data_IF_981959021215
#
_entry.id   IF_981959021215
#
_cell.length_a   1.000
_cell.length_b   1.000
_cell.length_c   1.000
_cell.angle_alpha   90.00
_cell.angle_beta   90.00
_cell.angle_gamma   90.00
#
_symmetry.space_group_name_H-M   'P 1'
#
loop_
_entity.id
_entity.type
_entity.pdbx_description
1 polymer ?
#
# COMPACT_ATOMS: atom_id res chain seq x y z
N UNK A 1 15.09 8.93 -0.33
CA UNK A 1 16.47 8.33 -0.22
C UNK A 1 17.56 8.85 -0.26
N UNK A 2 17.65 9.82 -1.43
CA UNK A 2 18.82 10.01 -2.35
C UNK A 2 19.63 11.17 -1.20
N UNK A 3 18.56 11.93 -0.75
CA UNK A 3 18.95 13.26 0.18
C UNK A 3 19.87 13.05 1.51
N UNK A 4 19.18 12.01 2.31
CA UNK A 4 19.52 10.87 3.45
C UNK A 4 21.13 10.47 2.47
N UNK A 5 21.29 9.57 1.52
CA UNK A 5 22.63 8.86 1.55
C UNK A 5 23.30 9.80 0.38
N UNK A 6 23.11 11.40 0.53
CA UNK A 6 24.35 12.43 -0.04
C UNK A 6 24.60 13.14 0.52
N UNK A 7 23.50 13.49 1.53
CA UNK A 7 23.82 15.05 2.98
C UNK A 7 24.21 13.94 4.27
N UNK A 8 24.07 12.46 4.08
CA UNK A 8 23.95 12.26 5.10
C UNK A 8 25.00 10.47 5.31
N UNK A 9 25.94 10.70 4.55
CA UNK A 9 26.75 9.02 3.97
C UNK A 9 27.42 8.38 5.22
N UNK A 10 27.50 8.77 6.16
CA UNK A 10 27.49 8.05 7.37
C UNK A 10 26.30 7.82 8.12
N UNK A 11 25.20 7.78 7.75
CA UNK A 11 23.68 7.66 8.14
C UNK A 11 22.95 8.52 8.99
N UNK A 12 22.44 8.83 9.22
CA UNK A 12 21.18 9.49 10.21
C UNK A 12 20.22 8.79 11.23
N UNK A 13 20.97 9.39 12.72
CA UNK A 13 20.16 9.10 13.64
C UNK A 13 18.56 10.17 13.41
N UNK A 14 17.31 9.37 13.55
CA UNK A 14 16.20 9.98 13.95
C UNK A 14 15.53 9.36 15.23
N UNK A 15 15.39 10.51 15.91
CA UNK A 15 14.58 10.46 17.57
C UNK A 15 13.37 10.26 17.43
N UNK A 16 12.77 9.36 17.76
CA UNK A 16 11.04 9.32 17.64
C UNK A 16 10.41 9.59 19.22
N UNK A 17 8.93 9.67 19.26
CA UNK A 17 8.51 10.09 19.83
C UNK A 17 7.21 8.40 20.45
N UNK A 18 7.62 7.57 19.94
CA UNK A 18 6.53 6.31 19.45
C UNK A 18 7.24 5.69 20.68
N UNK A 19 5.47 5.34 21.53
CA UNK A 19 5.24 4.89 22.66
C UNK A 19 4.65 3.63 22.51
N UNK A 20 5.07 2.21 23.25
CA UNK A 20 4.25 1.01 23.09
C UNK A 20 3.14 0.83 23.47
N UNK A 21 2.56 1.91 24.38
CA UNK A 21 1.21 1.57 25.10
C UNK A 21 0.02 2.32 23.60
N UNK A 22 0.47 2.98 22.57
CA UNK A 22 -0.21 3.38 21.69
C UNK A 22 -1.01 2.70 20.79
N UNK A 23 -0.63 1.47 20.30
CA UNK A 23 -1.26 0.48 19.60
C UNK A 23 -0.42 -0.67 19.64
N UNK A 24 -1.24 -2.27 19.50
CA UNK A 24 -0.31 -3.35 19.16
C UNK A 24 0.44 -3.19 18.08
N UNK A 25 0.41 -2.53 17.08
CA UNK A 25 1.72 -2.41 15.82
C UNK A 25 3.15 -2.16 16.40
N UNK A 26 2.91 -0.64 17.50
CA UNK A 26 4.02 -0.08 18.35
C UNK A 26 4.46 -0.37 19.69
N UNK A 27 3.51 -1.66 20.01
CA UNK A 27 4.33 -2.23 20.92
C UNK A 27 5.69 -3.53 20.52
N UNK A 28 5.63 -3.13 19.52
CA UNK A 28 6.81 -4.54 18.92
C UNK A 28 7.86 -3.76 18.62
N UNK A 29 7.54 -2.28 18.59
CA UNK A 29 8.68 -1.45 17.85
C UNK A 29 9.94 -1.91 18.99
N UNK A 30 11.22 -1.94 18.64
CA UNK A 30 12.54 -1.77 19.33
C UNK A 30 12.78 -0.61 20.50
N UNK A 31 13.83 -0.48 21.16
CA UNK A 31 14.66 1.15 21.30
C UNK A 31 15.25 1.43 20.33
N UNK A 32 15.71 0.96 19.40
CA UNK A 32 16.44 1.02 18.15
C UNK A 32 16.18 0.19 17.19
N UNK A 33 15.87 0.94 15.87
CA UNK A 33 15.55 0.22 14.62
C UNK A 33 16.16 0.46 14.03
N UNK A 34 15.78 -0.22 12.50
CA UNK A 34 16.54 0.17 11.23
C UNK A 34 15.56 -0.08 10.41
N UNK A 35 15.21 1.44 9.61
CA UNK A 35 14.13 1.75 8.79
C UNK A 35 14.30 0.93 7.62
N UNK A 36 13.31 -0.74 7.00
CA UNK A 36 14.22 -0.85 6.14
C UNK A 36 13.49 -0.18 4.77
N UNK A 37 13.01 0.66 4.53
CA UNK A 37 13.22 1.29 3.16
C UNK A 37 14.51 2.47 3.02
N UNK A 38 14.92 3.05 4.17
CA UNK A 38 16.08 3.96 4.55
C UNK A 38 17.28 3.04 5.11
N UNK A 39 17.82 2.33 4.35
CA UNK A 39 18.52 1.25 5.24
C UNK A 39 19.88 2.04 5.89
N UNK A 40 20.30 3.30 5.68
CA UNK A 40 20.97 4.11 6.60
C UNK A 40 20.90 5.13 7.33
N UNK A 41 19.73 5.06 7.91
CA UNK A 41 18.38 5.48 9.03
C UNK A 41 18.35 5.06 10.32
N UNK A 42 18.77 4.86 11.56
CA UNK A 42 18.56 4.43 12.17
C UNK A 42 17.57 5.42 13.24
N UNK A 43 16.58 4.90 13.73
CA UNK A 43 15.45 5.42 14.46
C UNK A 43 16.06 4.83 16.18
N UNK A 44 15.66 5.71 17.12
CA UNK A 44 15.55 5.85 18.65
C UNK A 44 14.48 5.95 18.91
N UNK A 45 13.94 5.32 20.29
CA UNK A 45 12.49 6.00 20.37
C UNK A 45 12.67 5.60 22.42
N UNK A 46 13.26 6.92 22.45
CA UNK A 46 13.55 6.86 23.97
C UNK A 46 12.48 6.62 25.05
N UNK A 47 11.49 7.24 24.67
CA UNK A 47 9.99 7.58 25.37
C UNK A 47 9.16 6.35 25.17
N UNK A 48 9.81 5.27 24.34
CA UNK A 48 8.54 3.88 24.35
C UNK A 48 8.24 3.17 25.51
N UNK A 49 8.61 3.41 26.37
CA UNK A 49 7.91 2.35 27.74
C UNK A 49 7.16 3.63 28.11
N UNK A 50 6.64 4.89 28.19
CA UNK A 50 6.15 5.75 28.87
C UNK A 50 4.56 5.87 28.62
N UNK A 51 4.01 5.55 29.31
CA UNK A 51 2.44 6.29 28.88
C UNK A 51 2.11 7.30 28.89
N UNK A 52 0.73 8.10 28.43
CA UNK A 52 0.02 9.05 28.24
C UNK A 52 0.46 10.01 29.66
N UNK A 53 0.04 9.48 30.63
CA UNK A 53 0.34 9.90 32.05
C UNK A 53 1.71 10.81 32.67
N UNK A 54 3.10 9.65 31.86
CA UNK A 54 4.09 9.52 32.58
C UNK A 54 4.58 11.06 31.30
N UNK A 55 4.15 10.89 30.41
CA UNK A 55 4.57 12.12 29.42
C UNK A 55 4.33 13.78 29.58
N UNK A 56 2.42 13.48 30.20
CA UNK A 56 2.24 14.98 30.42
C UNK A 56 2.69 14.99 31.64
N UNK A 57 2.79 14.74 32.96
CA UNK A 57 3.02 14.58 33.97
C UNK A 57 5.21 15.01 34.04
N UNK A 58 5.60 14.92 33.09
CA UNK A 58 6.86 15.61 32.47
C UNK A 58 6.82 16.69 32.11
N UNK A 59 5.68 16.93 31.10
CA UNK A 59 5.55 18.17 30.42
C UNK A 59 5.33 19.33 31.95
N UNK A 60 4.59 18.72 32.32
CA UNK A 60 3.96 19.56 33.06
C UNK A 60 5.08 19.90 34.74
N UNK A 61 5.93 19.01 35.09
CA UNK A 61 6.84 19.07 35.82
C UNK A 61 8.06 20.31 35.30
N UNK A 62 8.62 19.99 34.19
CA UNK A 62 9.03 20.73 33.64
C UNK A 62 8.82 21.89 33.10
N UNK A 63 7.54 22.10 33.16
CA UNK A 63 6.92 23.43 32.66
C UNK A 63 7.28 23.52 31.06
N UNK A 64 7.13 22.39 30.60
CA UNK A 64 7.28 22.83 28.50
C UNK A 64 5.95 23.24 27.98
N UNK A 65 6.58 23.82 27.36
CA UNK A 65 5.47 24.45 25.97
C UNK A 65 4.76 23.37 25.63
N UNK A 66 3.33 23.04 25.37
CA UNK A 66 2.92 22.05 24.23
C UNK A 66 1.89 22.86 23.93
N UNK A 67 1.43 21.97 22.66
CA UNK A 67 0.33 22.65 21.58
C UNK A 67 -0.97 23.13 22.07
N UNK A 68 -1.53 24.18 22.09
CA UNK A 68 -2.70 24.62 22.87
C UNK A 68 -4.20 23.63 22.56
N UNK A 69 -4.14 23.14 21.03
CA UNK A 69 -5.46 22.47 20.53
C UNK A 69 -5.32 20.96 22.00
N UNK A 70 -4.13 20.71 22.74
CA UNK A 70 -5.04 19.62 23.86
C UNK A 70 -5.66 20.45 24.73
N UNK A 71 -5.66 21.37 24.89
CA UNK A 71 -6.51 22.44 26.10
C UNK A 71 -7.99 22.30 25.39
N UNK A 72 -8.39 21.75 23.96
CA UNK A 72 -9.29 22.23 23.41
C UNK A 72 -9.71 20.92 22.82
N UNK A 73 -9.79 19.81 23.50
CA UNK A 73 -10.22 18.40 23.19
C UNK A 73 -9.69 17.87 22.05
N UNK A 74 -8.29 17.95 21.58
CA UNK A 74 -7.45 17.03 20.89
C UNK A 74 -6.75 16.01 21.48
N UNK A 75 -6.96 14.90 21.70
CA UNK A 75 -6.47 13.94 22.49
C UNK A 75 -4.71 13.38 21.30
N UNK A 76 -4.63 13.80 20.34
CA UNK A 76 -3.80 13.18 19.02
C UNK A 76 -3.75 14.84 17.88
N UNK A 77 -2.64 15.30 18.14
CA UNK A 77 -2.30 16.57 17.08
C UNK A 77 -1.99 15.83 15.78
N UNK A 78 -2.07 15.53 14.67
CA UNK A 78 -1.76 15.18 12.85
C UNK A 78 -2.44 16.41 11.98
N UNK A 79 -3.08 15.68 10.82
CA UNK A 79 -3.74 16.37 10.28
C UNK A 79 -4.92 17.07 10.32
N UNK A 80 -5.29 18.08 9.66
CA UNK A 80 -6.43 18.98 9.52
C UNK A 80 -7.35 17.22 8.88
N UNK A 81 -8.74 17.44 9.39
CA UNK A 81 -9.98 16.21 9.30
C UNK A 81 -9.00 14.65 8.78
N UNK A 82 -8.44 14.40 9.90
CA UNK A 82 -7.88 12.65 9.41
C UNK A 82 -8.69 11.74 9.76
N UNK A 83 -7.99 10.89 8.73
CA UNK A 83 -9.61 9.82 8.34
C UNK A 83 -9.42 8.94 10.04
N UNK A 84 -8.38 8.81 10.90
CA UNK A 84 -7.89 8.25 11.94
C UNK A 84 -8.14 9.22 13.33
N UNK A 85 -8.72 9.99 13.28
CA UNK A 85 -9.32 10.99 14.40
C UNK A 85 -10.53 10.42 14.90
N UNK A 86 -10.56 10.80 15.97
CA UNK A 86 -11.93 10.54 16.74
C UNK A 86 -13.10 11.09 16.39
N UNK A 87 -14.26 10.67 16.21
CA UNK A 87 -15.71 11.35 15.96
C UNK A 87 -15.83 12.93 16.66
N UNK A 88 -15.51 12.59 17.44
CA UNK A 88 -15.38 13.38 18.50
C UNK A 88 -14.70 14.73 18.20
N UNK A 89 -13.36 14.12 18.03
CA UNK A 89 -12.51 15.73 17.15
C UNK A 89 -13.33 15.78 16.42
N UNK A 90 -13.68 15.36 15.06
CA UNK A 90 -13.90 15.85 14.18
C UNK A 90 -15.50 16.66 14.17
N UNK A 91 -15.87 16.63 15.42
CA UNK A 91 -17.12 17.35 15.66
C UNK A 91 -16.68 18.49 16.36
N UNK A 92 -15.22 18.51 16.92
CA UNK A 92 -14.63 19.56 17.84
C UNK A 92 -13.84 20.63 16.86
N UNK A 93 -13.67 19.75 15.72
CA UNK A 93 -13.11 20.52 14.84
C UNK A 93 -13.93 21.66 13.42
N UNK A 94 -15.38 20.81 13.69
CA UNK A 94 -16.63 21.60 13.04
C UNK A 94 -16.95 22.66 14.35
N UNK A 95 -16.40 22.71 15.60
CA UNK A 95 -16.92 23.93 16.26
C UNK A 95 -15.84 24.88 15.51
N UNK A 96 -14.42 24.71 16.14
CA UNK A 96 -13.61 25.86 16.11
C UNK A 96 -12.79 26.00 15.01
N UNK A 97 -12.92 25.39 13.64
CA UNK A 97 -12.40 25.81 12.62
C UNK A 97 -13.93 25.12 11.57
N UNK A 98 -14.88 26.06 11.53
CA UNK A 98 -16.09 25.76 10.54
C UNK A 98 -16.01 25.80 9.30
N UNK A 99 -16.03 26.96 8.76
CA UNK A 99 -15.40 27.00 7.33
C UNK A 99 -14.34 25.59 6.80
N UNK A 100 -13.20 25.32 7.15
CA UNK A 100 -12.44 24.09 7.04
C UNK A 100 -13.37 22.90 6.94
N UNK A 101 -14.18 22.78 7.98
CA UNK A 101 -15.24 21.61 8.49
C UNK A 101 -16.30 21.09 7.04
N UNK A 102 -16.38 22.24 7.10
CA UNK A 102 -17.77 22.68 5.73
C UNK A 102 -17.03 22.06 4.48
N UNK A 103 -15.79 22.64 4.35
CA UNK A 103 -15.07 22.56 2.95
C UNK A 103 -15.06 20.80 2.28
N UNK A 104 -14.17 20.42 3.59
CA UNK A 104 -14.08 18.92 3.64
C UNK A 104 -15.15 17.93 3.42
N UNK A 105 -16.37 18.46 4.45
CA UNK A 105 -17.80 17.78 4.35
C UNK A 105 -18.16 17.53 2.94
N UNK A 106 -18.47 18.87 2.25
CA UNK A 106 -18.69 19.40 0.94
C UNK A 106 -18.11 18.19 0.01
N UNK A 107 -16.74 18.23 0.03
CA UNK A 107 -15.93 17.50 -0.76
C UNK A 107 -16.53 15.98 -0.55
N UNK A 108 -16.68 15.41 0.30
CA UNK A 108 -16.80 13.89 0.79
C UNK A 108 -18.57 13.72 0.60
N UNK A 109 -19.55 14.58 0.79
CA UNK A 109 -20.84 14.52 0.30
C UNK A 109 -20.37 14.14 -1.60
N UNK A 110 -19.80 15.41 -2.24
CA UNK A 110 -19.80 15.42 -3.36
C UNK A 110 -19.10 14.11 -3.83
N UNK A 111 -18.52 13.48 -2.89
CA UNK A 111 -17.73 11.93 -3.47
C UNK A 111 -18.83 10.94 -3.52
N UNK A 112 -19.08 11.18 -2.07
CA UNK A 112 -20.59 9.94 -2.12
C UNK A 112 -21.37 10.20 -3.40
N UNK A 113 -22.15 10.98 -3.44
CA UNK A 113 -23.48 11.15 -4.86
C UNK A 113 -22.48 10.62 -6.00
N UNK A 114 -21.25 11.53 -6.15
CA UNK A 114 -20.95 10.89 -7.78
C UNK A 114 -20.09 9.36 -8.09
N UNK A 115 -20.21 8.41 -6.55
CA UNK A 115 -20.29 6.60 -6.39
C UNK A 115 -21.54 5.78 -5.68
N UNK A 116 -22.45 7.12 -5.91
CA UNK A 116 -23.73 6.30 -6.08
C UNK A 116 -24.03 5.89 -4.21
N UNK A 117 -23.49 6.47 -3.65
CA UNK A 117 -23.43 6.32 -2.33
C UNK A 117 -24.67 7.40 -1.49
N UNK A 118 -24.89 6.68 -0.25
CA UNK A 118 -25.94 7.93 0.72
C UNK A 118 -25.25 8.71 1.62
N UNK A 119 -25.85 9.86 1.79
CA UNK A 119 -25.47 11.03 2.70
C UNK A 119 -24.47 10.29 3.68
N UNK A 120 -25.33 9.75 4.61
CA UNK A 120 -25.07 8.71 5.81
C UNK A 120 -23.67 7.85 5.99
N UNK A 121 -23.26 7.20 4.68
CA UNK A 121 -21.99 7.11 4.14
C UNK A 121 -20.74 7.94 4.71
N UNK A 122 -21.06 9.33 4.45
CA UNK A 122 -20.15 10.18 5.22
C UNK A 122 -20.37 10.36 6.42
N UNK A 123 -21.89 10.80 7.12
CA UNK A 123 -22.14 10.94 8.37
C UNK A 123 -21.57 10.16 9.53
N UNK A 124 -21.37 8.76 8.89
CA UNK A 124 -21.22 7.83 9.82
C UNK A 124 -19.89 7.27 9.97
N UNK A 125 -18.88 7.65 8.81
CA UNK A 125 -17.31 7.84 8.74
C UNK A 125 -16.86 6.84 7.90
N UNK A 126 -17.20 6.15 7.14
CA UNK A 126 -17.45 4.82 6.40
C UNK A 126 -16.31 4.81 4.94
N UNK A 127 -16.48 6.18 4.65
CA UNK A 127 -14.72 6.66 3.85
C UNK A 127 -14.06 6.69 4.33
N UNK A 128 -13.87 6.63 5.85
CA UNK A 128 -12.61 6.61 6.62
C UNK A 128 -12.08 5.10 6.40
N UNK A 129 -12.46 4.32 6.26
CA UNK A 129 -11.76 2.48 5.94
C UNK A 129 -12.14 2.18 4.46
N UNK A 130 -10.58 1.68 4.25
CA UNK A 130 -10.54 1.02 3.14
C UNK A 130 -11.12 -0.24 2.70
N UNK A 131 -11.47 -0.94 3.71
CA UNK A 131 -12.05 -2.41 4.28
C UNK A 131 -12.69 -2.01 5.73
N UNK A 132 -13.95 -2.45 5.37
CA UNK A 132 -14.67 -1.95 7.06
C UNK A 132 -14.89 -3.32 7.66
N UNK A 133 -14.15 -2.51 9.03
CA UNK A 133 -14.79 -3.33 10.36
C UNK A 133 -15.85 -4.54 10.31
N UNK A 134 -15.43 -5.95 10.98
CA UNK A 134 -16.96 -6.13 10.96
C UNK A 134 -18.36 -5.80 11.70
N UNK A 135 -17.79 -4.56 12.50
CA UNK A 135 -18.77 -3.71 13.51
C UNK A 135 -19.31 -3.12 12.55
N UNK A 136 -18.88 -2.60 11.70
CA UNK A 136 -18.66 -1.33 10.51
C UNK A 136 -19.76 -2.03 9.22
N UNK A 137 -19.33 -2.99 9.04
CA UNK A 137 -20.66 -3.98 8.39
C UNK A 137 -21.56 -4.72 8.88
N UNK A 138 -21.83 -4.97 9.76
CA UNK A 138 -23.06 -5.24 10.99
C UNK A 138 -23.95 -3.25 10.98
N UNK A 139 -23.37 -2.37 11.62
CA UNK A 139 -23.53 -1.62 11.37
C UNK A 139 -24.31 -0.80 10.14
N UNK A 140 -23.84 -1.04 8.98
CA UNK A 140 -24.33 -0.32 7.50
C UNK A 140 -25.85 -1.31 7.46
N UNK A 141 -25.84 -2.97 7.65
CA UNK A 141 -26.39 -3.65 7.26
C UNK A 141 -27.91 -3.09 8.13
N UNK A 142 -27.69 -3.32 9.54
CA UNK A 142 -28.84 -2.76 10.41
C UNK A 142 -29.35 -1.39 9.86
N UNK A 143 -28.57 -0.41 9.23
CA UNK A 143 -29.23 0.90 9.08
C UNK A 143 -29.56 0.88 7.21
N UNK A 144 -29.19 -0.44 6.33
CA UNK A 144 -29.93 -0.60 5.51
C UNK A 144 -28.60 0.54 4.44
N UNK A 145 -27.93 0.25 4.66
CA UNK A 145 -27.16 1.40 4.00
C UNK A 145 -26.00 1.12 3.17
N UNK A 146 -25.97 1.09 1.90
CA UNK A 146 -25.01 0.98 0.95
C UNK A 146 -23.82 1.62 0.80
N UNK A 147 -22.32 0.88 1.32
CA UNK A 147 -21.08 1.15 1.69
C UNK A 147 -20.36 0.92 0.22
N UNK A 148 -20.66 0.30 -0.65
CA UNK A 148 -20.02 0.04 -1.77
C UNK A 148 -20.00 1.09 -3.19
N UNK A 149 -18.89 1.27 -3.37
CA UNK A 149 -19.31 2.46 -5.23
C UNK A 149 -19.77 1.48 -6.03
N UNK A 150 -21.07 2.21 -6.65
CA UNK A 150 -21.31 1.79 -7.81
C UNK A 150 -20.19 2.07 -9.10
N UNK A 151 -19.13 2.85 -9.20
CA UNK A 151 -18.22 2.74 -10.18
C UNK A 151 -16.85 3.10 -9.26
N UNK A 152 -16.19 1.66 -9.33
CA UNK A 152 -14.94 1.57 -8.96
C UNK A 152 -13.80 2.10 -9.40
N UNK A 153 -13.08 3.37 -9.45
CA UNK A 153 -11.92 3.82 -10.22
C UNK A 153 -10.84 3.62 -9.23
N UNK A 154 -9.65 2.91 -9.88
CA UNK A 154 -8.38 2.84 -9.20
C UNK A 154 -8.07 0.88 -9.76
N UNK A 155 -7.26 0.48 -9.68
CA UNK A 155 -6.60 -0.81 -9.66
C UNK A 155 -7.87 -2.23 -9.26
N UNK A 156 -7.99 -3.21 -9.87
CA UNK A 156 -9.05 -3.95 -9.16
C UNK A 156 -8.50 -5.14 -10.11
N UNK A 157 -9.06 -6.40 -9.36
CA UNK A 157 -8.95 -7.85 -9.56
C UNK A 157 -10.42 -8.53 -9.70
N UNK A 158 -10.62 -9.02 -10.71
CA UNK A 158 -11.80 -9.91 -10.87
C UNK A 158 -11.24 -11.55 -11.54
N UNK A 159 -11.64 -12.36 -10.73
CA UNK A 159 -11.27 -13.54 -10.61
C UNK A 159 -12.05 -14.23 -12.00
N UNK A 160 -11.78 -15.07 -12.91
CA UNK A 160 -12.13 -15.91 -14.09
C UNK A 160 -12.50 -17.15 -13.52
N UNK A 161 -11.45 -17.59 -12.93
CA UNK A 161 -10.95 -18.80 -12.82
C UNK A 161 -10.23 -19.30 -11.44
N UNK A 162 -10.69 -19.54 -10.00
CA UNK A 162 -9.71 -19.84 -9.11
C UNK A 162 -8.83 -20.45 -9.15
N UNK A 163 -8.14 -20.92 -8.61
CA UNK A 163 -6.86 -21.97 -8.81
C UNK A 163 -8.01 -23.35 -8.89
N UNK A 164 -7.66 -23.98 -10.21
CA UNK A 164 -8.69 -25.16 -10.50
C UNK A 164 -8.06 -25.87 -11.27
N UNK A 165 -8.35 -27.01 -11.02
CA UNK A 165 -7.45 -28.43 -12.09
C UNK A 165 -8.37 -27.84 -13.63
N UNK A 166 -7.19 -28.62 -14.47
CA UNK A 166 -6.91 -28.49 -15.85
C UNK A 166 -7.11 -29.62 -16.82
N UNK A 167 -7.76 -29.60 -17.77
CA UNK A 167 -8.14 -30.97 -18.26
C UNK A 167 -6.49 -31.85 -18.66
N UNK A 168 -5.66 -31.00 -18.69
CA UNK A 168 -4.50 -31.79 -19.33
C UNK A 168 -3.13 -31.95 -18.28
N UNK A 169 -4.15 -32.13 -16.80
CA UNK A 169 -3.66 -32.41 -15.49
C UNK A 169 -2.52 -30.99 -14.99
N UNK A 170 -2.90 -30.61 -13.66
CA UNK A 170 -1.75 -29.22 -13.11
C UNK A 170 -3.23 -28.35 -12.58
N UNK A 171 -2.92 -27.12 -12.80
CA UNK A 171 -3.93 -25.94 -11.76
C UNK A 171 -3.43 -24.77 -12.41
N UNK A 172 -4.69 -24.02 -13.14
CA UNK A 172 -5.11 -22.80 -13.94
C UNK A 172 -5.63 -21.79 -13.07
N UNK A 173 -5.09 -20.23 -12.81
CA UNK A 173 -5.64 -19.42 -12.60
C UNK A 173 -5.71 -18.63 -13.80
N UNK A 174 -6.58 -17.59 -13.64
CA UNK A 174 -7.52 -16.96 -14.85
C UNK A 174 -7.91 -15.75 -14.15
N UNK A 175 -7.82 -14.16 -14.72
CA UNK A 175 -8.27 -13.13 -13.67
C UNK A 175 -7.87 -12.03 -14.59
N UNK A 176 -8.55 -10.85 -14.55
CA UNK A 176 -8.84 -9.92 -15.61
C UNK A 176 -8.25 -8.66 -13.88
N UNK A 177 -7.24 -8.28 -14.24
CA UNK A 177 -6.27 -7.20 -13.60
C UNK A 177 -6.80 -5.96 -14.24
N UNK A 178 -7.48 -4.74 -13.58
CA UNK A 178 -7.41 -3.74 -14.10
C UNK A 178 -6.62 -2.95 -13.79
N UNK A 179 -5.25 -2.22 -14.10
CA UNK A 179 -4.35 -0.67 -13.61
C UNK A 179 -4.95 0.65 -14.47
N UNK A 180 -4.38 1.51 -13.97
CA UNK A 180 -3.88 2.04 -14.64
C UNK A 180 -2.57 2.37 -16.19
N UNK A 181 -3.09 2.44 -16.76
CA UNK A 181 -2.04 2.34 -17.98
C UNK A 181 -0.88 3.75 -18.13
N UNK A 182 0.18 3.56 -17.23
CA UNK A 182 0.79 4.84 -16.84
C UNK A 182 1.92 4.40 -17.92
N UNK A 183 2.08 3.42 -18.35
CA UNK A 183 3.38 2.92 -19.21
C UNK A 183 3.02 1.99 -20.64
N UNK A 184 3.75 1.91 -21.31
CA UNK A 184 3.86 0.79 -22.30
C UNK A 184 3.38 -0.26 -21.87
N UNK A 185 3.36 -1.20 -22.44
CA UNK A 185 3.06 -2.74 -22.10
C UNK A 185 4.73 -3.56 -21.86
N UNK A 186 5.16 -3.17 -22.81
CA UNK A 186 6.56 -3.04 -22.39
C UNK A 186 7.31 -3.38 -21.32
N UNK A 187 7.02 -2.19 -20.62
CA UNK A 187 7.20 -2.25 -18.99
C UNK A 187 7.16 -3.28 -18.43
N UNK A 188 5.70 -4.17 -18.38
CA UNK A 188 5.51 -5.35 -18.13
C UNK A 188 6.49 -6.12 -18.31
N UNK A 189 6.77 -6.17 -19.60
CA UNK A 189 8.23 -7.61 -19.67
C UNK A 189 9.29 -7.22 -19.08
N UNK A 190 9.94 -6.17 -18.72
CA UNK A 190 10.80 -5.32 -17.80
C UNK A 190 11.07 -6.28 -15.97
N UNK A 191 9.54 -5.77 -15.81
CA UNK A 191 9.19 -6.25 -14.63
C UNK A 191 9.06 -7.42 -14.32
N UNK A 192 8.73 -8.04 -14.99
CA UNK A 192 8.36 -10.31 -14.92
C UNK A 192 9.58 -10.76 -15.27
N UNK A 193 10.99 -9.80 -15.98
CA UNK A 193 12.27 -10.54 -15.65
C UNK A 193 12.38 -10.92 -14.30
N UNK A 194 12.04 -10.13 -13.00
CA UNK A 194 12.59 -10.95 -12.05
C UNK A 194 12.01 -11.46 -11.49
N UNK A 195 11.28 -12.28 -12.24
CA UNK A 195 10.49 -13.77 -12.04
C UNK A 195 10.90 -14.88 -12.85
N UNK A 196 11.12 -14.84 -14.04
CA UNK A 196 11.62 -15.53 -14.93
C UNK A 196 12.15 -15.21 -16.35
N UNK A 197 12.06 -16.35 -17.28
CA UNK A 197 12.47 -16.35 -18.72
C UNK A 197 11.29 -15.25 -19.28
N UNK A 198 11.10 -14.39 -19.77
CA UNK A 198 10.47 -13.38 -20.61
C UNK A 198 10.30 -13.80 -21.93
N UNK A 199 9.48 -13.83 -22.92
CA UNK A 199 9.19 -13.59 -23.87
C UNK A 199 7.85 -12.85 -24.40
N UNK A 200 8.07 -11.28 -25.17
CA UNK A 200 7.43 -10.75 -25.14
C UNK A 200 6.90 -10.28 -26.78
N UNK A 201 5.74 -10.20 -27.32
CA UNK A 201 5.19 -9.60 -28.19
C UNK A 201 4.66 -8.38 -28.04
N UNK A 202 5.06 -7.42 -29.12
CA UNK A 202 4.61 -5.69 -28.79
C UNK A 202 3.50 -5.79 -29.86
N UNK A 203 2.73 -6.60 -31.17
CA UNK A 203 2.05 -6.58 -31.78
C UNK A 203 0.89 -6.99 -30.92
N UNK A 204 0.73 -7.51 -30.06
CA UNK A 204 -0.12 -8.68 -29.22
C UNK A 204 -0.42 -7.85 -27.92
N UNK A 205 0.83 -7.61 -27.36
CA UNK A 205 0.74 -6.71 -26.04
C UNK A 205 0.83 -7.72 -25.37
N UNK A 206 1.40 -9.07 -25.08
CA UNK A 206 1.63 -10.35 -24.76
C UNK A 206 2.75 -10.52 -24.29
N UNK A 207 2.94 -10.65 -23.24
CA UNK A 207 3.96 -10.98 -22.25
C UNK A 207 3.98 -12.64 -21.53
N UNK A 208 4.62 -14.10 -22.13
CA UNK A 208 4.75 -15.15 -21.38
C UNK A 208 6.33 -15.32 -20.45
N UNK A 209 5.67 -15.17 -19.46
CA UNK A 209 6.92 -15.52 -18.05
C UNK A 209 6.99 -17.34 -18.28
N UNK A 210 8.25 -17.97 -18.23
CA UNK A 210 8.45 -19.02 -18.23
C UNK A 210 9.50 -19.22 -16.39
N UNK A 211 8.84 -20.06 -15.80
CA UNK A 211 9.65 -20.40 -14.19
C UNK A 211 9.56 -21.97 -13.99
N UNK A 212 10.21 -22.10 -13.14
CA UNK A 212 10.07 -23.65 -12.62
C UNK A 212 8.76 -24.12 -12.19
N UNK A 213 8.15 -23.07 -11.56
CA UNK A 213 6.81 -23.25 -11.27
C UNK A 213 5.65 -23.36 -12.14
N UNK A 214 6.07 -22.97 -12.86
CA UNK A 214 4.61 -23.00 -14.15
C UNK A 214 4.91 -22.06 -15.54
N UNK A 215 4.37 -21.27 -15.96
CA UNK A 215 3.77 -20.31 -16.99
C UNK A 215 2.44 -19.22 -16.70
N UNK A 216 3.23 -17.84 -16.77
CA UNK A 216 2.17 -16.97 -16.63
C UNK A 216 2.03 -16.12 -18.36
N UNK A 217 0.90 -15.88 -18.51
CA UNK A 217 0.51 -14.98 -19.48
C UNK A 217 0.01 -14.17 -18.89
N UNK A 218 0.37 -12.71 -19.39
CA UNK A 218 0.07 -11.36 -19.27
C UNK A 218 -0.36 -10.65 -20.80
N UNK A 219 -1.81 -10.20 -20.50
CA UNK A 219 -1.87 -9.47 -21.87
C UNK A 219 -2.58 -7.82 -21.63
N UNK A 220 -2.03 -7.08 -22.73
CA UNK A 220 -2.18 -5.78 -22.77
C UNK A 220 -3.65 -5.26 -21.60
N UNK A 221 -4.45 -6.18 -22.34
CA UNK A 221 -5.95 -5.71 -21.75
C UNK A 221 -6.16 -6.10 -20.06
N UNK A 222 -5.46 -6.46 -19.38
CA UNK A 222 -5.42 -6.53 -18.12
C UNK A 222 -5.43 -8.44 -17.97
N UNK A 223 -5.75 -8.90 -18.76
CA UNK A 223 -5.79 -11.00 -18.43
C UNK A 223 -4.58 -11.30 -18.17
N UNK A 224 -4.30 -12.42 -16.78
CA UNK A 224 -3.61 -12.93 -16.48
C UNK A 224 -4.12 -14.63 -16.84
N UNK A 225 -2.94 -15.13 -16.79
CA UNK A 225 -3.08 -16.56 -17.02
C UNK A 225 -2.62 -17.33 -16.64
N UNK A 226 -2.35 -18.29 -16.02
CA UNK A 226 -1.27 -19.04 -15.08
C UNK A 226 -1.70 -20.58 -15.09
N UNK A 227 -0.51 -21.44 -15.57
CA UNK A 227 -0.87 -22.60 -15.48
C UNK A 227 0.65 -23.03 -14.85
N UNK A 228 0.62 -24.08 -13.40
CA UNK A 228 1.45 -25.07 -12.73
C UNK A 228 0.90 -26.39 -12.51
N UNK A 229 1.95 -27.03 -12.14
CA UNK A 229 1.82 -28.60 -12.14
C UNK A 229 1.51 -28.43 -10.61
N UNK A 230 1.31 -27.40 -9.63
CA UNK A 230 0.73 -27.85 -8.14
C UNK A 230 -0.17 -26.23 -8.24
N UNK A 231 -0.84 -26.73 -6.87
CA UNK A 231 -1.79 -25.81 -6.96
C UNK A 231 -0.90 -24.44 -6.19
N UNK A 232 -0.02 -24.90 -5.08
CA UNK A 232 0.97 -23.72 -4.28
C UNK A 232 1.78 -23.05 -5.42
N UNK A 233 2.01 -23.76 -6.36
CA UNK A 233 3.04 -22.98 -7.78
C UNK A 233 1.92 -21.94 -8.61
N UNK A 234 0.67 -22.35 -8.90
CA UNK A 234 -0.01 -21.71 -9.55
C UNK A 234 -0.61 -19.92 -8.48
N UNK A 235 -0.73 -20.61 -7.52
CA UNK A 235 -0.72 -18.98 -6.16
C UNK A 235 0.45 -18.60 -6.20
N UNK A 236 1.68 -18.63 -5.92
CA UNK A 236 2.47 -17.94 -6.12
C UNK A 236 3.22 -17.56 -7.60
N UNK A 237 2.79 -17.72 -8.47
CA UNK A 237 2.97 -16.97 -10.02
C UNK A 237 2.16 -16.63 -9.83
N UNK A 238 0.67 -16.84 -9.49
CA UNK A 238 -0.07 -15.74 -10.03
C UNK A 238 0.25 -14.32 -9.37
N UNK A 239 -0.11 -14.61 -7.86
CA UNK A 239 0.57 -13.24 -7.21
C UNK A 239 1.92 -12.49 -7.56
N UNK A 240 3.22 -13.37 -8.12
CA UNK A 240 4.02 -12.77 -8.37
C UNK A 240 3.92 -11.77 -9.49
N UNK A 241 3.26 -12.88 -10.79
CA UNK A 241 2.73 -11.56 -11.58
C UNK A 241 1.71 -10.53 -11.70
N UNK A 242 1.20 -10.71 -11.07
CA UNK A 242 -0.30 -9.15 -10.32
C UNK A 242 1.14 -8.42 -9.53
N UNK A 243 1.70 -8.35 -9.29
CA UNK A 243 2.72 -7.79 -8.74
C UNK A 243 3.65 -6.82 -9.81
N UNK A 244 4.28 -7.89 -10.63
CA UNK A 244 5.01 -7.52 -11.37
C UNK A 244 4.27 -6.35 -12.27
N UNK A 245 2.91 -6.47 -12.39
CA UNK A 245 2.08 -6.02 -13.45
C UNK A 245 1.84 -4.66 -12.87
N UNK A 246 1.52 -4.40 -11.37
CA UNK A 246 1.33 -3.31 -10.97
C UNK A 246 2.80 -2.47 -10.54
N UNK A 247 3.92 -3.11 -10.34
CA UNK A 247 5.18 -2.63 -10.16
C UNK A 247 5.35 -1.79 -11.60
N UNK A 248 5.06 -2.67 -13.14
CA UNK A 248 5.19 -1.74 -14.21
C UNK A 248 4.11 -0.33 -14.06
N UNK A 249 3.05 -0.65 -14.21
CA UNK A 249 2.42 0.35 -14.36
C UNK A 249 2.02 1.54 -13.22
N UNK A 250 2.41 1.37 -11.99
CA UNK A 250 2.15 2.65 -11.16
C UNK A 250 4.01 2.52 -10.90
N UNK A 251 4.85 1.99 -11.39
CA UNK A 251 5.97 2.48 -10.68
C UNK A 251 6.09 4.12 -10.92
N UNK A 252 6.33 4.58 -9.60
CA UNK A 252 6.85 6.00 -9.16
C UNK A 252 8.37 6.47 -9.49
N UNK A 253 9.19 5.75 -9.87
CA UNK A 253 10.58 5.80 -10.01
C UNK A 253 11.33 6.44 -9.04
N UNK A 254 10.98 5.59 -7.56
CA UNK A 254 11.52 6.17 -6.64
C UNK A 254 12.85 5.34 -5.92
N UNK A 255 13.12 4.02 -6.97
CA UNK A 255 14.56 3.86 -6.91
C UNK A 255 15.04 2.66 -5.75
N UNK A 256 13.62 2.67 -4.87
CA UNK A 256 13.76 1.98 -3.73
C UNK A 256 14.32 0.08 -3.59
N UNK A 257 14.08 -0.41 -4.98
CA UNK A 257 14.67 -1.56 -5.53
C UNK A 257 15.76 -1.55 -6.16
N UNK A 258 15.99 -0.30 -6.92
CA UNK A 258 17.34 -0.42 -7.26
C UNK A 258 18.43 -0.82 -6.19
N UNK A 259 18.28 0.36 -5.32
CA UNK A 259 19.06 0.00 -4.33
C UNK A 259 19.28 -1.26 -3.32
N UNK A 260 18.21 -1.72 -3.16
CA UNK A 260 17.81 -3.15 -2.58
C UNK A 260 18.63 -4.40 -3.48
N UNK A 261 18.78 -3.96 -4.60
CA UNK A 261 19.31 -4.86 -5.41
C UNK A 261 20.86 -5.46 -5.29
N UNK A 262 21.11 -6.48 -4.31
CA UNK A 262 22.72 -6.62 -4.46
C UNK A 262 23.39 -7.38 -5.66
N UNK A 263 22.63 -7.30 -6.61
CA UNK A 263 23.13 -7.90 -7.57
C UNK A 263 23.48 -6.74 -9.08
N UNK A 264 22.79 -5.38 -8.24
CA UNK A 264 22.81 -4.14 -8.77
C UNK A 264 22.23 -4.55 -10.41
N UNK A 265 21.06 -5.26 -10.62
CA UNK A 265 20.60 -5.92 -11.77
C UNK A 265 19.42 -5.21 -12.75
N UNK A 266 18.82 -3.95 -11.39
CA UNK A 266 17.95 -3.23 -11.90
C UNK A 266 18.86 -1.40 -11.67
N UNK A 267 17.62 -0.92 -13.07
CA UNK A 267 18.13 0.59 -13.09
C UNK A 267 16.57 1.03 -13.17
N UNK A 268 16.56 2.25 -12.50
CA UNK A 268 15.55 3.42 -13.09
C UNK A 268 15.67 4.20 -14.39
N UNK A 269 15.15 4.22 -15.28
CA UNK A 269 15.03 4.89 -16.29
C UNK A 269 13.52 5.22 -16.94
N UNK A 270 13.18 6.21 -16.14
CA UNK A 270 11.57 6.66 -16.33
C UNK A 270 10.89 5.22 -16.15
N UNK A 271 11.09 4.28 -15.65
CA UNK A 271 10.26 2.85 -14.91
C UNK A 271 11.34 1.94 -14.54
N UNK A 272 11.05 0.49 -14.30
CA UNK A 272 12.13 -0.64 -13.88
C UNK A 272 12.76 -1.24 -15.16
N UNK A 273 13.89 -0.78 -15.50
CA UNK A 273 14.27 -1.72 -16.36
C UNK A 273 15.34 -3.37 -15.74
N UNK A 274 15.30 -4.38 -16.45
CA UNK A 274 16.04 -5.12 -15.63
C UNK A 274 16.89 -5.62 -16.70
N UNK A 275 18.23 -6.09 -15.98
CA UNK A 275 19.01 -6.91 -16.15
C UNK A 275 18.93 -8.13 -16.07
N UNK A 276 18.83 -8.95 -17.18
CA UNK A 276 18.55 -10.37 -17.27
C UNK A 276 20.03 -11.11 -16.44
N UNK A 277 20.78 -11.01 -17.13
CA UNK A 277 21.90 -11.69 -16.71
C UNK A 277 22.64 -11.55 -15.48
N UNK A 278 22.46 -10.45 -14.90
CA UNK A 278 22.58 -10.20 -13.52
C UNK A 278 21.67 -10.55 -12.25
N UNK A 279 20.08 -10.48 -12.44
CA UNK A 279 19.19 -10.50 -12.13
C UNK A 279 19.38 -12.69 -11.96
N UNK A 280 18.48 -12.73 -10.21
CA UNK A 280 18.76 -14.38 -10.20
C UNK A 280 17.11 -14.31 -9.24
N UNK A 281 16.04 -13.39 -9.67
CA UNK A 281 14.93 -13.88 -9.09
C UNK A 281 14.82 -14.22 -8.08
N UNK A 282 15.43 -13.45 -6.68
CA UNK A 282 15.48 -13.81 -5.66
C UNK A 282 14.21 -12.95 -4.92
N UNK A 283 12.79 -11.58 -5.65
CA UNK A 283 12.00 -11.58 -4.97
C UNK A 283 12.31 -10.45 -4.02
N UNK A 284 13.64 -9.78 -3.37
CA UNK A 284 13.89 -8.58 -2.82
C UNK A 284 13.31 -7.20 -2.89
N UNK A 285 13.54 -7.23 -4.79
CA UNK A 285 13.34 -5.89 -5.42
C UNK A 285 11.33 -5.80 -5.16
N UNK A 286 10.85 -6.93 -5.06
CA UNK A 286 9.34 -7.21 -5.38
C UNK A 286 8.66 -6.81 -3.60
N UNK A 287 9.39 -7.20 -2.50
CA UNK A 287 8.97 -7.22 -1.20
C UNK A 287 9.52 -5.89 -0.79
N UNK A 288 10.08 -4.68 -1.32
CA UNK A 288 10.73 -3.24 -0.86
C UNK A 288 9.34 -2.73 -1.38
N UNK A 289 8.83 -3.22 -2.41
CA UNK A 289 8.13 -2.03 -3.59
C UNK A 289 7.19 -1.83 -3.14
N UNK A 290 6.61 -0.18 -2.18
CA UNK A 290 5.36 -0.11 -1.69
C UNK A 290 4.62 -0.08 -2.90
N UNK A 291 4.35 -0.28 -4.13
CA UNK A 291 3.47 -0.36 -5.16
C UNK A 291 2.97 -1.76 -4.99
N UNK A 292 4.38 -2.99 -5.16
CA UNK A 292 3.38 -4.23 -5.02
C UNK A 292 2.42 -4.83 -3.62
N UNK A 293 2.94 -3.91 -2.98
CA UNK A 293 1.54 -3.45 -1.55
C UNK A 293 0.27 -3.39 -1.95
N UNK A 294 -0.23 -2.90 -2.94
CA UNK A 294 -1.33 -2.93 -3.50
C UNK A 294 -2.11 -3.70 -4.25
N UNK A 295 -1.41 -5.28 -4.00
CA UNK A 295 -1.74 -6.41 -4.30
C UNK A 295 -2.89 -6.88 -3.30
N UNK A 296 -2.23 -6.67 -2.17
CA UNK A 296 -3.39 -6.99 -1.05
C UNK A 296 -4.28 -6.21 -1.22
N UNK A 297 -4.26 -5.29 -1.56
CA UNK A 297 -5.80 -4.60 -1.55
C UNK A 297 -6.75 -4.95 -3.02
N UNK A 298 -6.15 -5.46 -3.82
CA UNK A 298 -7.13 -5.96 -5.00
C UNK A 298 -7.63 -7.13 -5.25
N UNK A 299 -7.00 -7.96 -4.33
CA UNK A 299 -7.40 -9.84 -4.24
C UNK A 299 -8.88 -9.68 -3.81
#
# INVERSE_FOLDING_TARGET
>A
TDMISNEYPNGTITVEGNRMLESFARSKIGFVTKNPFVPNQTNLNPVRTWSAAEIWGYIWMKGLEYNPLYERDFERIGCYLCPSCLASEWKNTERIHPELHKDWADYLYNYAEERGLPKEFVDMGFWRWKVLPPKMIRLAEDMDLKTTPTKAKGPSLKMLKGASSCAAGGYSVEAIVTVPRARDFSAVEDALRTIGDVRYSSEFEIALVKTRIGTAKLFGGGQVSITSKTLDGSKELFERSVKALLRSQMCTSCGICEKKCARHAISIKDGLHIDKDRCNSCGMCESSCMVAHYYDKII
#
